data_IF_744271698994
#
_entry.id   IF_744271698994
#
_cell.length_a   1.000
_cell.length_b   1.000
_cell.length_c   1.000
_cell.angle_alpha   90.00
_cell.angle_beta   90.00
_cell.angle_gamma   90.00
#
_symmetry.space_group_name_H-M   'P 1'
#
loop_
_entity.id
_entity.type
_entity.pdbx_description
1 polymer ?
#
# COMPACT_ATOMS: atom_id res chain seq x y z
N UNK A 1 -11.64 -17.46 6.44
CA UNK A 1 -10.28 -16.72 7.94
C UNK A 1 -9.69 -17.27 8.57
N UNK A 2 -10.48 -18.79 9.49
CA UNK A 2 -9.70 -18.85 10.64
C UNK A 2 -8.37 -19.83 10.16
N UNK A 3 -9.18 -20.82 9.46
CA UNK A 3 -7.86 -21.32 8.33
C UNK A 3 -6.71 -20.96 7.73
N UNK A 4 -7.32 -19.46 6.91
CA UNK A 4 -6.13 -19.17 6.20
C UNK A 4 -5.08 -18.38 7.58
N UNK A 5 -5.63 -17.94 8.77
CA UNK A 5 -4.74 -17.36 9.56
C UNK A 5 -3.66 -18.72 10.26
N UNK A 6 -4.71 -19.52 10.31
CA UNK A 6 -3.46 -21.18 10.56
C UNK A 6 -2.88 -21.34 10.06
N UNK A 7 -3.00 -21.29 8.22
CA UNK A 7 -2.36 -21.67 7.79
C UNK A 7 -0.85 -20.72 7.27
N UNK A 8 -1.13 -19.45 7.61
CA UNK A 8 0.23 -18.07 7.69
C UNK A 8 0.72 -18.10 8.85
N UNK A 9 -0.22 -18.53 9.91
CA UNK A 9 0.86 -18.80 11.41
C UNK A 9 1.86 -19.76 11.18
N UNK A 10 1.73 -21.06 10.18
CA UNK A 10 2.15 -22.02 11.01
C UNK A 10 2.91 -22.13 9.80
N UNK A 11 2.74 -21.58 8.46
CA UNK A 11 4.26 -21.01 7.39
C UNK A 11 5.21 -20.50 8.10
N UNK A 12 4.86 -19.47 8.52
CA UNK A 12 6.03 -18.64 9.38
C UNK A 12 6.59 -19.43 10.18
N UNK A 13 5.98 -19.97 11.01
CA UNK A 13 6.77 -20.68 12.11
C UNK A 13 7.52 -21.94 11.58
N UNK A 14 7.40 -23.02 10.59
CA UNK A 14 7.96 -24.15 10.23
C UNK A 14 8.74 -23.68 9.33
N UNK A 15 8.10 -22.93 8.54
CA UNK A 15 8.81 -22.65 6.46
C UNK A 15 10.12 -22.20 6.91
N UNK A 16 11.27 -23.17 6.24
CA UNK A 16 12.76 -22.51 6.14
C UNK A 16 12.53 -21.34 5.04
N UNK A 17 13.55 -20.39 5.37
CA UNK A 17 13.27 -18.98 4.43
C UNK A 17 12.91 -19.02 2.79
N UNK A 18 14.01 -20.36 2.36
CA UNK A 18 14.16 -20.78 0.89
C UNK A 18 12.59 -20.74 0.34
N UNK A 19 12.00 -21.48 1.62
CA UNK A 19 10.45 -22.02 0.86
C UNK A 19 9.47 -21.23 0.84
N UNK A 20 9.59 -20.13 2.20
CA UNK A 20 8.79 -19.26 2.18
C UNK A 20 9.15 -18.00 0.60
N UNK A 21 10.02 -17.93 0.86
CA UNK A 21 10.33 -17.03 -0.39
C UNK A 21 9.85 -17.47 -1.74
N UNK A 22 9.71 -18.73 -2.49
CA UNK A 22 8.90 -19.38 -3.34
C UNK A 22 7.78 -19.46 -3.03
N UNK A 23 7.08 -19.45 -2.00
CA UNK A 23 5.53 -19.21 -1.76
C UNK A 23 5.27 -17.86 -1.97
N UNK A 24 5.98 -16.15 -1.46
CA UNK A 24 6.08 -15.25 -1.99
C UNK A 24 6.46 -14.77 -3.52
N UNK A 25 7.17 -15.44 -4.04
CA UNK A 25 7.28 -15.41 -5.21
C UNK A 25 5.70 -15.70 -6.00
N UNK A 26 5.40 -16.68 -5.87
CA UNK A 26 4.35 -17.95 -6.68
C UNK A 26 3.04 -16.52 -6.17
N UNK A 27 2.67 -16.55 -5.00
CA UNK A 27 1.60 -15.10 -4.76
C UNK A 27 1.81 -13.92 -5.32
N UNK A 28 3.23 -13.76 -5.97
CA UNK A 28 3.76 -12.18 -6.73
C UNK A 28 2.99 -12.50 -8.31
N UNK A 29 3.28 -13.69 -8.41
CA UNK A 29 2.61 -14.38 -9.84
C UNK A 29 0.88 -13.92 -9.84
N UNK A 30 0.47 -14.47 -8.85
CA UNK A 30 -1.02 -14.09 -8.71
C UNK A 30 -1.51 -12.39 -9.15
N UNK A 31 -0.45 -11.28 -8.59
CA UNK A 31 -0.73 -9.96 -9.05
C UNK A 31 -0.84 -9.94 -10.54
N UNK A 32 -0.30 -10.40 -11.33
CA UNK A 32 -0.55 -10.22 -12.69
C UNK A 32 -1.95 -10.63 -13.36
N UNK A 33 -2.56 -11.36 -12.22
CA UNK A 33 -3.97 -11.67 -12.96
C UNK A 33 -4.77 -10.19 -13.07
N UNK A 34 -4.05 -9.44 -12.26
CA UNK A 34 -5.27 -7.74 -12.21
C UNK A 34 -4.82 -7.18 -13.59
N UNK A 35 -3.62 -7.51 -13.95
CA UNK A 35 -2.88 -6.97 -15.67
C UNK A 35 -3.78 -7.54 -16.19
N UNK A 36 -3.94 -8.89 -16.21
CA UNK A 36 -4.37 -9.63 -17.33
C UNK A 36 -6.35 -9.10 -17.92
N UNK A 37 -6.55 -9.46 -15.87
CA UNK A 37 -8.28 -8.79 -16.53
C UNK A 37 -8.13 -7.20 -16.69
N UNK A 38 -7.48 -6.25 -16.25
CA UNK A 38 -7.02 -4.51 -17.00
C UNK A 38 -7.35 -4.55 -18.17
N UNK A 39 -6.77 -5.59 -18.90
CA UNK A 39 -6.34 -6.13 -20.44
C UNK A 39 -7.75 -6.84 -21.28
N UNK A 40 -8.53 -7.84 -20.44
CA UNK A 40 -9.60 -8.08 -20.62
C UNK A 40 -10.95 -7.68 -20.72
N UNK A 41 -10.72 -6.35 -19.95
CA UNK A 41 -12.21 -5.56 -19.96
C UNK A 41 -11.93 -4.49 -20.91
N UNK A 42 -10.86 -4.36 -22.05
CA UNK A 42 -11.39 -3.60 -23.12
C UNK A 42 -11.64 -2.33 -22.76
N UNK A 43 -11.11 -1.25 -21.60
CA UNK A 43 -11.07 -0.21 -21.66
C UNK A 43 -10.73 0.99 -22.36
N UNK A 44 -11.40 2.10 -22.88
CA UNK A 44 -10.98 3.45 -23.77
C UNK A 44 -9.15 3.47 -23.69
N UNK A 45 -8.40 2.92 -23.67
CA UNK A 45 -6.69 2.96 -23.83
C UNK A 45 -6.40 4.28 -23.92
N UNK A 46 -7.04 5.05 -24.98
CA UNK A 46 -6.90 6.28 -25.26
C UNK A 46 -7.07 7.29 -24.19
N UNK A 47 -8.26 7.66 -23.60
CA UNK A 47 -8.77 7.87 -22.38
C UNK A 47 -8.09 8.15 -21.67
N UNK A 48 -7.76 6.37 -21.00
CA UNK A 48 -7.10 5.97 -20.11
C UNK A 48 -5.76 6.87 -19.73
N UNK A 49 -4.77 6.46 -21.29
CA UNK A 49 -3.53 7.04 -20.95
C UNK A 49 -3.73 8.64 -20.99
N UNK A 50 -4.63 9.32 -21.39
CA UNK A 50 -4.53 10.80 -21.54
C UNK A 50 -4.94 11.08 -20.07
N UNK A 51 -5.61 10.63 -19.25
CA UNK A 51 -6.19 10.78 -17.51
C UNK A 51 -4.92 10.49 -16.91
N UNK A 52 -3.91 9.73 -17.20
CA UNK A 52 -2.77 9.25 -16.53
C UNK A 52 -1.95 10.25 -16.18
N UNK A 53 -1.71 11.02 -17.32
CA UNK A 53 -0.40 12.15 -17.61
C UNK A 53 -1.39 13.35 -17.14
N UNK A 54 -2.82 13.48 -17.29
CA UNK A 54 -3.26 15.24 -17.10
C UNK A 54 -3.86 15.08 -15.67
N UNK A 55 -3.11 15.89 -14.60
CA UNK A 55 -3.56 15.92 -13.64
C UNK A 55 -4.76 17.04 -13.18
N UNK A 56 -5.92 16.03 -12.57
CA UNK A 56 -7.24 16.70 -12.39
C UNK A 56 -7.45 16.81 -10.97
N UNK A 57 -7.62 18.05 -10.13
CA UNK A 57 -8.09 18.14 -8.89
C UNK A 57 -9.64 18.24 -8.75
N UNK A 58 -10.21 17.62 -8.46
CA UNK A 58 -11.75 17.85 -7.85
C UNK A 58 -11.45 18.21 -6.15
N UNK A 59 -11.42 19.26 -5.46
CA UNK A 59 -11.46 19.88 -4.47
C UNK A 59 -12.32 19.52 -3.70
N UNK A 60 -12.84 17.83 -3.51
CA UNK A 60 -13.93 17.67 -2.59
C UNK A 60 -13.08 16.63 -1.33
N UNK A 61 -13.92 17.07 -0.43
CA UNK A 61 -13.09 16.11 0.85
C UNK A 61 -13.02 14.54 0.10
N UNK A 62 -14.00 13.61 -0.30
CA UNK A 62 -13.36 12.36 -0.69
C UNK A 62 -12.38 12.61 -1.53
N UNK A 63 -12.30 13.30 -2.61
CA UNK A 63 -11.08 13.26 -3.41
C UNK A 63 -9.95 13.08 -2.83
N UNK A 64 -9.80 13.89 -1.77
CA UNK A 64 -8.56 14.48 -1.00
C UNK A 64 -8.34 13.11 -0.38
N UNK A 65 -8.82 12.36 0.79
CA UNK A 65 -9.16 11.19 1.52
C UNK A 65 -8.94 9.95 0.53
N UNK A 66 -9.28 9.76 -0.95
CA UNK A 66 -8.73 8.76 -1.46
C UNK A 66 -7.59 9.11 -2.23
N UNK A 67 -7.30 10.09 -2.36
CA UNK A 67 -5.54 11.06 -3.44
C UNK A 67 -4.79 10.65 -2.10
N UNK A 68 -5.12 10.59 -0.28
CA UNK A 68 -4.07 10.50 0.50
C UNK A 68 -3.74 9.18 0.86
N UNK A 69 -4.73 8.54 0.68
CA UNK A 69 -5.18 6.91 1.06
C UNK A 69 -4.04 6.40 0.17
N UNK A 70 -4.13 6.39 -1.46
CA UNK A 70 -3.19 6.00 -2.58
C UNK A 70 -1.95 6.45 -2.16
N UNK A 71 -1.60 7.74 -2.11
CA UNK A 71 -0.54 7.77 -1.21
C UNK A 71 0.31 7.22 -0.50
N UNK A 72 -0.59 7.08 0.66
CA UNK A 72 0.12 6.56 1.93
C UNK A 72 0.10 5.15 2.03
N UNK A 73 -0.70 4.52 0.83
CA UNK A 73 -0.98 2.56 0.81
C UNK A 73 0.33 2.44 0.21
N UNK A 74 1.20 3.58 -1.06
CA UNK A 74 2.45 3.28 -2.02
C UNK A 74 3.44 3.50 -1.10
N UNK A 75 3.50 4.61 -0.34
CA UNK A 75 5.17 4.42 0.86
C UNK A 75 4.78 4.80 1.87
N UNK A 76 4.39 3.09 2.78
CA UNK A 76 4.00 2.77 3.91
C UNK A 76 5.03 2.93 4.89
N UNK A 77 4.67 3.67 6.26
CA UNK A 77 5.37 3.37 7.01
C UNK A 77 5.99 2.02 7.46
N UNK A 78 5.21 1.01 7.25
CA UNK A 78 5.47 -0.28 8.19
C UNK A 78 6.37 -0.81 7.36
N UNK A 79 6.30 -0.58 5.49
CA UNK A 79 6.81 -1.26 4.15
C UNK A 79 8.85 -0.42 4.39
N UNK A 80 8.20 0.85 5.02
CA UNK A 80 10.02 1.73 5.48
C UNK A 80 11.20 0.98 6.32
N UNK A 81 10.16 0.47 7.54
CA UNK A 81 10.81 -0.17 8.62
C UNK A 81 10.92 -1.59 8.33
N UNK A 82 9.88 -2.42 7.53
CA UNK A 82 10.33 -3.90 6.88
C UNK A 82 11.81 -3.99 6.22
N UNK A 83 11.47 -3.11 4.76
CA UNK A 83 12.49 -3.34 3.88
C UNK A 83 14.11 -2.80 4.85
N UNK A 84 14.08 -1.93 5.93
CA UNK A 84 15.83 -1.92 6.16
C UNK A 84 15.75 -2.98 7.51
N UNK A 85 14.33 -3.39 8.08
CA UNK A 85 14.75 -4.82 8.96
C UNK A 85 14.86 -5.68 7.92
N UNK A 86 14.81 -6.22 7.22
CA UNK A 86 14.88 -7.34 5.86
C UNK A 86 16.46 -6.99 5.56
N UNK A 87 16.99 -5.97 5.55
CA UNK A 87 18.21 -5.57 4.68
C UNK A 87 19.37 -6.38 5.94
N UNK A 88 18.85 -6.24 7.31
CA UNK A 88 19.89 -6.60 8.67
C UNK A 88 19.94 -8.01 8.41
N UNK A 89 18.25 -8.39 8.46
CA UNK A 89 18.09 -10.18 8.84
C UNK A 89 18.74 -11.08 7.38
N UNK A 90 18.35 -10.01 6.61
CA UNK A 90 19.09 -11.02 4.96
C UNK A 90 21.02 -10.83 5.18
N UNK A 91 21.28 -9.94 6.10
CA UNK A 91 22.74 -9.60 5.99
C UNK A 91 23.56 -9.01 4.86
N UNK A 92 22.90 -8.34 4.29
CA UNK A 92 23.19 -7.50 2.78
C UNK A 92 24.16 -6.21 3.35
N UNK A 93 25.18 -6.23 2.64
CA UNK A 93 26.37 -5.62 2.69
C UNK A 93 26.22 -4.15 1.85
N UNK A 94 27.19 -3.31 2.10
CA UNK A 94 27.45 -2.08 1.34
C UNK A 94 27.97 -2.63 -0.13
N UNK A 95 28.91 -3.37 -0.34
CA UNK A 95 28.84 -3.84 -1.25
C UNK A 95 27.53 -4.49 -2.84
N UNK A 96 26.67 -4.74 -2.00
CA UNK A 96 25.24 -5.37 -2.31
C UNK A 96 24.31 -3.94 -2.75
N UNK A 97 24.74 -2.74 -2.32
CA UNK A 97 24.22 -2.02 -2.64
C UNK A 97 23.27 -1.31 -3.75
N UNK A 98 24.18 -1.63 -4.92
CA UNK A 98 23.52 -1.84 -6.24
C UNK A 98 22.24 -2.43 -6.71
N UNK A 99 23.03 -3.94 -6.24
CA UNK A 99 21.23 -4.86 -6.20
C UNK A 99 20.32 -4.60 -5.99
N UNK A 100 20.72 -4.20 -4.13
CA UNK A 100 19.39 -4.12 -3.40
C UNK A 100 18.75 -2.54 -3.77
N UNK A 101 19.17 -1.52 -4.51
CA UNK A 101 18.81 -0.65 -5.04
C UNK A 101 18.06 -0.73 -6.55
N UNK A 102 18.35 -1.58 -7.55
CA UNK A 102 17.65 -2.25 -8.30
C UNK A 102 16.40 -2.97 -7.88
N UNK A 103 16.83 -4.34 -7.26
CA UNK A 103 15.44 -4.93 -6.25
C UNK A 103 14.30 -4.24 -5.98
N UNK A 104 14.64 -2.81 -5.12
CA UNK A 104 13.57 -2.18 -5.28
C UNK A 104 13.04 -1.32 -5.87
N UNK A 105 13.99 -1.01 -6.62
CA UNK A 105 13.56 0.15 -8.03
C UNK A 105 12.45 -0.81 -8.97
N UNK A 106 12.69 -2.04 -9.35
CA UNK A 106 12.26 -3.06 -9.53
C UNK A 106 10.92 -3.37 -9.25
N UNK A 107 11.09 -3.83 -7.96
CA UNK A 107 9.64 -3.61 -7.02
C UNK A 107 8.53 -2.90 -7.37
N UNK A 108 9.21 -1.64 -6.85
CA UNK A 108 8.43 0.00 -6.46
C UNK A 108 7.10 0.25 -8.19
N UNK A 109 8.20 -0.18 -9.16
CA UNK A 109 7.62 0.18 -10.42
C UNK A 109 6.37 -1.07 -10.66
N UNK A 110 6.58 -2.46 -10.15
CA UNK A 110 5.54 -3.27 -10.69
C UNK A 110 4.53 -3.60 -9.49
N UNK A 111 4.50 -2.81 -8.43
CA UNK A 111 3.67 -2.23 -7.14
C UNK A 111 3.37 -1.46 -7.68
N UNK A 112 3.51 -0.05 -8.67
CA UNK A 112 2.57 1.18 -9.15
C UNK A 112 2.03 0.50 -10.50
N UNK A 113 2.88 -0.52 -11.03
CA UNK A 113 2.24 -1.18 -12.66
C UNK A 113 0.71 -1.96 -11.87
N UNK A 114 0.67 -2.81 -11.45
CA UNK A 114 -0.58 -3.78 -10.85
C UNK A 114 -1.41 -2.68 -10.20
N UNK A 115 -0.92 -1.57 -9.75
CA UNK A 115 -2.31 -0.92 -8.76
C UNK A 115 -2.89 0.24 -9.72
N UNK A 116 -1.72 0.43 -11.35
CA UNK A 116 -2.38 1.33 -12.34
C UNK A 116 -3.54 -0.32 -13.33
N UNK A 117 -3.74 -1.08 -12.87
CA UNK A 117 -4.39 -1.83 -13.54
C UNK A 117 -5.66 -2.20 -12.77
N UNK A 118 -5.79 -2.16 -11.41
CA UNK A 118 -6.51 -2.34 -10.44
C UNK A 118 -7.30 -1.34 -10.88
N UNK A 119 -6.84 -0.12 -10.86
CA UNK A 119 -7.84 1.20 -10.60
C UNK A 119 -8.35 1.43 -12.33
N UNK A 120 -7.85 1.04 -13.37
CA UNK A 120 -8.47 0.78 -14.23
C UNK A 120 -9.57 -0.43 -14.64
N UNK A 121 -9.50 -1.06 -14.14
CA UNK A 121 -10.41 -2.24 -14.03
C UNK A 121 -11.41 -1.96 -13.10
N UNK A 122 -11.50 -1.16 -11.85
CA UNK A 122 -12.70 -0.97 -11.53
C UNK A 122 -13.11 0.37 -11.52
N UNK A 123 -12.41 1.31 -12.25
CA UNK A 123 -13.01 2.71 -12.88
C UNK A 123 -13.74 1.91 -14.10
N UNK A 124 -13.34 1.21 -14.85
CA UNK A 124 -14.12 0.81 -16.53
C UNK A 124 -14.92 -0.10 -16.18
N UNK A 125 -15.63 -0.81 -15.43
CA UNK A 125 -16.73 -1.51 -14.51
C UNK A 125 -17.65 -1.18 -13.06
N UNK A 126 -16.75 -0.35 -12.15
CA UNK A 126 -17.90 -0.16 -10.82
C UNK A 126 -17.92 0.94 -10.90
N UNK A 127 -17.31 1.84 -11.48
CA UNK A 127 -17.25 3.42 -11.51
C UNK A 127 -18.11 3.57 -12.51
N UNK A 128 -18.21 3.08 -14.09
CA UNK A 128 -19.18 3.27 -14.98
C UNK A 128 -20.13 2.89 -14.49
N UNK A 129 -20.78 1.70 -14.15
CA UNK A 129 -22.07 0.90 -13.53
C UNK A 129 -22.42 1.63 -12.11
N UNK A 130 -21.94 2.71 -11.50
CA UNK A 130 -22.33 3.42 -10.33
C UNK A 130 -22.61 2.24 -8.98
N UNK A 131 -21.58 1.28 -8.97
CA UNK A 131 -21.68 0.16 -8.13
C UNK A 131 -20.86 0.57 -6.32
N UNK A 132 -21.39 1.01 -5.96
CA UNK A 132 -21.05 0.94 -4.66
C UNK A 132 -20.15 0.34 -4.25
N UNK A 133 -19.18 0.38 -3.69
CA UNK A 133 -18.00 -0.61 -3.01
C UNK A 133 -18.14 -0.53 -1.20
N UNK A 134 -18.77 -1.43 -0.92
CA UNK A 134 -18.95 -1.67 0.79
C UNK A 134 -18.11 -2.49 1.13
N UNK A 135 -17.55 -3.81 0.24
CA UNK A 135 -16.47 -4.40 1.10
C UNK A 135 -15.56 -5.22 -0.57
N UNK A 136 -14.53 -5.43 -0.40
CA UNK A 136 -13.58 -5.94 -1.38
C UNK A 136 -13.59 -7.20 -2.18
N UNK A 137 -14.71 -7.64 -1.32
CA UNK A 137 -15.47 -8.70 -1.95
C UNK A 137 -16.07 -8.73 -3.29
N UNK A 138 -17.30 -7.60 -2.73
CA UNK A 138 -18.32 -6.38 -4.16
C UNK A 138 -17.23 -6.10 -4.87
N UNK A 139 -16.25 -5.97 -4.71
CA UNK A 139 -15.65 -5.44 -5.93
C UNK A 139 -15.36 -6.51 -6.97
N UNK A 140 -14.55 -8.41 -6.23
CA UNK A 140 -14.72 -9.59 -6.88
C UNK A 140 -15.93 -9.58 -8.06
N UNK A 141 -17.28 -9.33 -7.14
CA UNK A 141 -18.26 -10.14 -7.75
C UNK A 141 -18.55 -9.34 -8.78
N UNK A 142 -19.18 -8.29 -8.34
CA UNK A 142 -19.43 -6.73 -9.44
C UNK A 142 -18.29 -6.85 -10.96
N UNK A 143 -17.39 -7.25 -10.92
CA UNK A 143 -16.98 -7.37 -11.85
C UNK A 143 -17.88 -8.84 -12.91
N UNK A 144 -17.98 -9.79 -11.93
CA UNK A 144 -18.18 -10.88 -12.99
C UNK A 144 -19.79 -10.61 -14.16
N UNK A 145 -20.18 -9.65 -14.22
CA UNK A 145 -21.38 -10.00 -15.27
C UNK A 145 -21.00 -8.55 -15.83
N UNK A 146 -20.06 -7.74 -15.39
CA UNK A 146 -19.47 -6.44 -16.37
C UNK A 146 -18.19 -7.06 -17.43
N UNK A 147 -17.05 -7.50 -16.74
CA UNK A 147 -15.69 -8.08 -16.96
C UNK A 147 -16.07 -9.24 -17.77
N UNK A 148 -16.88 -10.90 -17.56
CA UNK A 148 -16.99 -12.01 -17.85
C UNK A 148 -16.42 -12.71 -16.39
N UNK A 149 -16.93 -13.81 -16.24
CA UNK A 149 -16.52 -14.82 -15.53
C UNK A 149 -14.74 -14.96 -15.06
N UNK A 150 -14.14 -15.38 -16.48
CA UNK A 150 -12.48 -15.15 -16.00
C UNK A 150 -12.32 -13.80 -15.68
N UNK A 151 -12.34 -12.43 -15.89
CA UNK A 151 -11.85 -11.67 -15.34
C UNK A 151 -12.20 -11.77 -13.94
N UNK A 152 -13.47 -11.86 -13.55
CA UNK A 152 -14.02 -11.77 -12.20
C UNK A 152 -12.91 -13.01 -10.89
N UNK A 153 -12.75 -13.73 -11.76
CA UNK A 153 -11.92 -15.35 -11.18
C UNK A 153 -10.17 -15.02 -11.14
N UNK A 154 -10.03 -14.39 -12.37
CA UNK A 154 -8.41 -13.94 -11.87
C UNK A 154 -8.22 -12.65 -10.92
N UNK A 155 -9.56 -11.61 -11.05
CA UNK A 155 -9.08 -10.49 -10.23
C UNK A 155 -9.53 -11.32 -8.48
N UNK A 156 -10.48 -12.04 -8.38
CA UNK A 156 -10.04 -13.21 -7.23
C UNK A 156 -9.30 -13.76 -6.67
N UNK A 157 -8.25 -14.19 -7.46
CA UNK A 157 -7.00 -15.02 -7.02
C UNK A 157 -5.96 -13.81 -7.19
N UNK A 158 -5.71 -12.46 -7.62
CA UNK A 158 -4.76 -11.36 -7.43
C UNK A 158 -5.03 -11.11 -5.74
N UNK A 159 -6.54 -10.85 -5.63
CA UNK A 159 -6.99 -10.17 -4.71
C UNK A 159 -6.37 -11.32 -3.35
N UNK A 160 -6.91 -12.98 -3.42
CA UNK A 160 -6.26 -13.24 -2.45
C UNK A 160 -5.02 -13.78 -2.20
N UNK A 161 -3.74 -13.48 -3.34
CA UNK A 161 -2.33 -13.62 -3.68
C UNK A 161 -2.09 -12.15 -2.56
N UNK A 162 -2.73 -10.96 -2.85
CA UNK A 162 -2.48 -9.79 -2.18
C UNK A 162 -2.67 -9.58 -0.69
N UNK A 163 -4.10 -10.19 -0.34
CA UNK A 163 -4.34 -10.66 1.11
C UNK A 163 -3.38 -11.63 2.02
N UNK A 164 -3.30 -12.59 1.20
CA UNK A 164 -2.31 -14.00 2.07
C UNK A 164 -0.40 -12.84 2.00
N UNK A 165 0.01 -12.30 0.82
CA UNK A 165 1.32 -11.86 0.99
C UNK A 165 1.34 -10.43 2.06
N UNK A 166 -0.02 -10.05 2.41
CA UNK A 166 -0.19 -8.88 3.46
C UNK A 166 -0.24 -9.68 4.64
N UNK A 167 -1.03 -10.75 4.87
CA UNK A 167 -0.84 -11.29 5.94
C UNK A 167 0.33 -11.94 6.62
N UNK A 168 1.22 -12.18 5.57
CA UNK A 168 2.61 -13.06 6.20
C UNK A 168 3.65 -11.58 6.41
N UNK A 169 3.98 -10.79 5.71
CA UNK A 169 4.94 -9.27 5.44
C UNK A 169 4.00 -8.58 6.79
N UNK A 170 2.89 -7.90 7.15
CA UNK A 170 3.05 -6.83 8.06
C UNK A 170 2.63 -7.80 9.18
N UNK A 171 2.69 -8.78 9.48
CA UNK A 171 3.15 -9.07 11.26
C UNK A 171 4.80 -8.63 12.01
N UNK A 172 5.24 -9.38 10.50
CA UNK A 172 6.70 -9.56 10.24
C UNK A 172 7.46 -7.78 10.47
N UNK A 173 6.39 -6.75 9.70
CA UNK A 173 7.19 -5.68 10.22
C UNK A 173 6.85 -4.70 11.42
N UNK A 174 5.94 -5.02 12.03
CA UNK A 174 5.63 -4.72 13.43
C UNK A 174 6.70 -5.49 14.50
N UNK A 175 6.97 -6.80 14.25
CA UNK A 175 7.61 -7.41 15.10
C UNK A 175 9.26 -7.25 14.96
N UNK A 176 9.73 -6.97 13.90
CA UNK A 176 10.83 -6.26 13.57
C UNK A 176 11.41 -4.84 14.59
N UNK A 177 10.62 -3.80 14.07
CA UNK A 177 10.84 -2.68 14.98
C UNK A 177 10.91 -2.55 16.46
N UNK A 178 9.98 -3.68 17.16
CA UNK A 178 9.49 -3.72 18.62
C UNK A 178 10.80 -4.31 18.75
N UNK A 179 11.25 -5.49 18.14
CA UNK A 179 12.60 -6.55 18.70
C UNK A 179 13.80 -5.43 18.79
N UNK A 180 13.73 -4.65 17.38
CA UNK A 180 14.95 -3.85 17.57
C UNK A 180 15.03 -2.49 18.79
N UNK A 181 14.27 -2.16 19.13
CA UNK A 181 14.04 -1.20 20.11
C UNK A 181 14.35 -1.65 21.54
N UNK A 182 13.69 -2.74 21.73
CA UNK A 182 14.38 -3.10 22.75
C UNK A 182 15.50 -4.40 23.26
N UNK A 183 16.25 -4.04 21.69
CA UNK A 183 17.30 -5.01 21.63
C UNK A 183 17.32 -6.77 21.79
N UNK A 184 15.82 -7.22 21.66
CA UNK A 184 15.87 -8.68 21.54
C UNK A 184 16.08 -9.34 19.88
N UNK A 185 16.33 -10.11 20.20
CA UNK A 185 16.57 -11.19 19.08
C UNK A 185 15.55 -11.75 18.07
N UNK A 186 15.64 -11.45 16.72
CA UNK A 186 14.89 -11.16 16.20
C UNK A 186 15.38 -11.59 14.54
N UNK A 187 14.35 -12.10 13.74
CA UNK A 187 14.84 -12.91 12.36
C UNK A 187 13.91 -13.98 11.83
N UNK A 188 13.69 -14.11 10.76
CA UNK A 188 12.61 -14.92 10.12
C UNK A 188 13.35 -16.26 10.13
N UNK A 189 14.54 -16.47 10.01
CA UNK A 189 15.86 -17.16 10.20
C UNK A 189 15.77 -17.77 11.05
N UNK A 190 15.38 -17.57 12.37
CA UNK A 190 15.64 -18.32 13.41
C UNK A 190 14.75 -18.94 13.81
N UNK A 191 14.74 -19.72 14.86
CA UNK A 191 13.42 -20.44 15.81
C UNK A 191 12.74 -19.71 17.02
N UNK A 192 11.92 -20.41 16.57
CA UNK A 192 11.11 -19.78 18.37
C UNK A 192 11.75 -19.87 19.36
N UNK A 193 12.69 -20.77 19.50
CA UNK A 193 13.92 -20.97 21.20
C UNK A 193 14.65 -19.76 21.05
N UNK A 194 14.83 -19.28 19.68
CA UNK A 194 16.03 -18.33 19.45
C UNK A 194 15.59 -17.05 19.84
N UNK A 195 14.29 -16.77 19.04
CA UNK A 195 13.87 -15.60 18.80
C UNK A 195 12.26 -15.44 19.69
N UNK A 196 12.48 -15.84 20.64
CA UNK A 196 11.48 -16.10 21.22
C UNK A 196 9.92 -15.01 21.53
N UNK A 197 10.52 -13.51 21.64
CA UNK A 197 9.93 -12.74 21.71
C UNK A 197 9.04 -12.12 20.29
N UNK A 198 10.03 -12.10 19.31
CA UNK A 198 9.97 -12.29 17.58
C UNK A 198 8.64 -13.06 17.37
N UNK A 199 8.85 -14.46 17.48
CA UNK A 199 7.53 -14.79 17.50
C UNK A 199 6.04 -15.09 18.31
N UNK A 200 6.30 -14.37 19.37
CA UNK A 200 5.23 -13.49 19.94
C UNK A 200 4.32 -13.01 19.61
N UNK A 201 5.46 -12.12 19.71
CA UNK A 201 4.58 -10.53 18.65
C UNK A 201 3.93 -11.06 17.53
N UNK A 202 4.56 -11.40 16.52
CA UNK A 202 4.15 -12.19 15.46
C UNK A 202 2.80 -12.79 16.08
N UNK A 203 2.65 -14.07 16.96
CA UNK A 203 1.97 -14.42 17.09
C UNK A 203 0.44 -13.70 17.58
N UNK A 204 0.72 -12.84 18.45
CA UNK A 204 -0.52 -11.68 18.88
C UNK A 204 -1.02 -11.21 17.54
N UNK A 205 -0.50 -10.44 16.80
CA UNK A 205 -0.70 -9.86 16.15
C UNK A 205 -1.79 -10.86 14.65
N UNK A 206 -1.27 -11.72 14.83
CA UNK A 206 -1.85 -12.51 14.06
C UNK A 206 -3.57 -12.47 14.45
N UNK A 207 -3.10 -13.15 15.52
CA UNK A 207 -4.43 -13.92 16.96
C UNK A 207 -5.15 -12.75 16.46
N UNK A 208 -4.75 -11.14 17.17
CA UNK A 208 -5.71 -10.17 17.28
C UNK A 208 -6.13 -9.57 16.20
N UNK A 209 -5.42 -9.72 14.75
CA UNK A 209 -6.14 -9.59 13.44
C UNK A 209 -7.11 -10.72 13.35
N UNK A 210 -7.21 -11.61 13.28
CA UNK A 210 -8.15 -12.61 13.54
C UNK A 210 -9.71 -12.40 14.16
N UNK A 211 -8.99 -11.96 15.16
CA UNK A 211 -10.34 -12.02 16.16
C UNK A 211 -10.95 -10.61 16.17
N UNK A 212 -10.39 -9.36 15.33
CA UNK A 212 -11.05 -8.15 15.23
C UNK A 212 -12.20 -8.65 13.43
N UNK A 213 -11.03 -9.43 12.36
CA UNK A 213 -12.11 -9.70 11.60
C UNK A 213 -13.26 -10.52 11.90
N UNK A 214 -13.26 -10.88 13.08
CA UNK A 214 -14.59 -12.18 13.00
C UNK A 214 -15.38 -11.43 14.24
N UNK A 215 -15.27 -9.89 14.42
CA UNK A 215 -15.99 -8.97 15.17
C UNK A 215 -17.48 -8.70 14.58
N UNK A 216 -18.31 -9.45 15.48
CA UNK A 216 -19.59 -8.87 14.85
C UNK A 216 -20.28 -7.86 14.59
N UNK A 217 -20.58 -6.83 13.67
CA UNK A 217 -20.95 -5.61 13.25
C UNK A 217 -19.63 -4.37 12.68
N UNK A 218 -18.17 -5.35 12.58
CA UNK A 218 -17.35 -4.05 12.68
C UNK A 218 -17.08 -3.89 11.26
N UNK A 219 -17.55 -2.52 10.76
CA UNK A 219 -17.14 -2.38 8.72
C UNK A 219 -15.65 -2.32 8.80
N UNK A 220 -15.14 -3.30 8.20
CA UNK A 220 -14.17 -3.74 7.76
C UNK A 220 -13.33 -2.93 6.78
N UNK A 221 -14.58 -2.07 5.75
CA UNK A 221 -14.05 -0.69 4.58
C UNK A 221 -13.80 0.14 5.58
N UNK A 222 -14.55 0.73 6.15
CA UNK A 222 -14.06 2.00 7.68
C UNK A 222 -12.90 1.78 7.89
N UNK A 223 -12.76 0.54 9.34
CA UNK A 223 -11.11 0.25 9.46
C UNK A 223 -10.01 0.12 8.33
N UNK A 224 -10.63 -0.11 7.26
CA UNK A 224 -9.10 -0.24 6.37
C UNK A 224 -9.23 1.28 5.73
N UNK A 225 -10.22 1.94 5.73
CA UNK A 225 -9.84 2.92 5.08
C UNK A 225 -8.98 4.38 6.42
N UNK A 226 -9.87 3.98 7.58
CA UNK A 226 -9.34 4.41 8.74
C UNK A 226 -7.32 4.29 9.25
N UNK A 227 -6.71 3.21 8.78
CA UNK A 227 -6.01 2.08 8.90
C UNK A 227 -5.10 2.97 7.83
N UNK A 228 -5.56 3.48 6.36
CA UNK A 228 -4.73 4.25 5.58
C UNK A 228 -4.54 5.58 6.03
N UNK A 229 -5.58 6.57 6.35
CA UNK A 229 -5.71 7.63 7.02
C UNK A 229 -4.16 7.66 8.58
N UNK A 230 -4.32 6.70 8.83
CA UNK A 230 -3.15 6.59 10.10
C UNK A 230 -1.94 6.72 9.11
N UNK A 231 -1.45 5.69 8.13
CA UNK A 231 -0.11 6.07 7.50
C UNK A 231 0.02 6.77 6.85
N UNK A 232 -1.04 7.86 6.47
CA UNK A 232 -0.73 9.18 5.64
C UNK A 232 0.08 10.05 6.42
N UNK A 233 -1.18 9.72 7.89
CA UNK A 233 -0.42 10.99 9.02
C UNK A 233 0.85 10.68 9.46
N UNK A 234 1.41 9.29 9.67
CA UNK A 234 2.93 8.92 10.26
C UNK A 234 3.62 9.12 9.24
N UNK A 235 3.64 8.91 8.12
CA UNK A 235 4.36 9.09 6.57
C UNK A 235 5.43 10.27 6.96
N UNK A 236 4.67 11.69 7.04
CA UNK A 236 5.67 12.75 7.48
C UNK A 236 6.95 12.82 8.16
N UNK A 237 6.85 12.65 9.57
CA UNK A 237 7.26 12.95 10.39
C UNK A 237 8.45 11.09 10.26
N UNK A 238 8.18 9.99 9.86
CA UNK A 238 9.04 8.83 9.46
C UNK A 238 10.16 9.39 8.12
N UNK A 239 9.05 9.94 7.04
CA UNK A 239 10.15 10.56 6.24
C UNK A 239 10.93 11.34 6.60
N UNK A 240 10.90 12.52 7.41
CA UNK A 240 11.70 13.41 7.98
C UNK A 240 12.94 12.61 8.94
N UNK A 241 12.80 12.12 9.46
CA UNK A 241 13.80 11.07 10.50
C UNK A 241 14.78 10.58 9.39
N UNK A 242 13.82 9.47 8.33
CA UNK A 242 14.67 8.80 7.11
C UNK A 242 15.88 9.72 6.50
N UNK A 243 15.17 11.29 5.85
CA UNK A 243 16.01 11.98 5.48
C UNK A 243 17.16 12.82 6.17
N UNK A 244 17.14 12.86 7.41
CA UNK A 244 17.94 13.06 8.19
C UNK A 244 18.86 11.84 8.49
N UNK A 245 18.79 10.79 8.90
CA UNK A 245 19.84 9.57 8.86
C UNK A 245 20.64 10.07 7.68
N UNK A 246 19.44 9.49 6.51
CA UNK A 246 20.17 9.68 5.03
C UNK A 246 21.14 10.94 4.75
N UNK A 247 21.28 11.79 5.15
CA UNK A 247 21.88 13.28 4.88
C UNK A 247 23.04 13.24 5.82
N UNK A 248 22.74 12.41 7.17
CA UNK A 248 24.17 12.21 7.93
C UNK A 248 25.18 11.91 7.76
N UNK A 249 25.88 12.62 7.52
CA UNK A 249 27.25 11.90 7.14
C UNK A 249 28.34 10.97 8.16
N UNK A 250 28.04 11.00 9.29
CA UNK A 250 28.71 10.60 10.57
C UNK A 250 28.09 9.18 10.63
N UNK A 251 26.80 9.23 10.03
CA UNK A 251 26.21 7.60 9.95
C UNK A 251 26.52 7.06 8.39
N UNK A 252 26.39 7.79 7.73
CA UNK A 252 26.43 6.89 6.37
C UNK A 252 27.67 7.40 5.22
N UNK A 253 28.79 8.05 6.19
CA UNK A 253 29.69 8.24 5.18
C UNK A 253 29.62 8.72 3.87
N UNK A 254 29.86 7.81 2.97
CA UNK A 254 30.27 8.10 1.45
C UNK A 254 29.14 7.77 1.18
N UNK A 255 28.45 6.85 1.55
CA UNK A 255 26.66 6.29 0.90
C UNK A 255 25.51 8.06 1.45
N UNK A 256 26.50 9.11 1.78
CA UNK A 256 25.26 10.24 2.42
C UNK A 256 24.52 10.81 0.90
N UNK A 257 23.21 11.07 1.08
CA UNK A 257 22.41 11.72 0.05
C UNK A 257 23.06 12.92 -0.55
N UNK A 258 23.70 12.79 -2.22
CA UNK A 258 23.42 13.93 -2.96
C UNK A 258 23.07 15.11 -2.72
N UNK A 259 23.20 16.17 -2.99
CA UNK A 259 22.14 17.30 -3.26
C UNK A 259 21.40 17.40 -4.08
N UNK A 260 21.33 16.52 -5.26
CA UNK A 260 20.04 15.66 -6.31
C UNK A 260 19.14 15.22 -5.08
N UNK A 261 19.61 14.01 -4.85
CA UNK A 261 18.61 13.22 -4.20
C UNK A 261 18.02 14.13 -3.08
N UNK A 262 18.77 14.88 -1.98
CA UNK A 262 17.72 16.02 -1.22
C UNK A 262 17.13 17.03 -1.63
N UNK A 263 16.45 17.15 -2.48
CA UNK A 263 16.41 18.61 -3.14
C UNK A 263 14.48 17.19 -3.59
N UNK A 264 15.08 16.29 -4.47
CA UNK A 264 13.95 15.43 -4.46
C UNK A 264 13.19 14.63 -3.24
N UNK A 265 13.79 14.15 -2.31
CA UNK A 265 13.44 13.73 -0.64
C UNK A 265 12.29 14.77 -0.45
N UNK A 266 13.59 15.60 -0.04
CA UNK A 266 12.90 17.23 0.41
C UNK A 266 11.66 17.68 -0.33
N UNK A 267 11.41 17.50 -1.51
CA UNK A 267 10.41 17.68 -2.18
C UNK A 267 8.94 16.85 -1.61
N UNK A 268 9.17 15.58 -2.51
CA UNK A 268 8.23 14.96 -1.73
C UNK A 268 7.93 14.91 -0.39
N UNK A 269 8.91 14.87 0.16
CA UNK A 269 8.46 15.02 1.91
C UNK A 269 7.72 16.30 2.14
N UNK A 270 7.85 17.55 1.75
CA UNK A 270 7.09 18.62 1.73
C UNK A 270 5.86 18.84 1.14
N UNK A 271 5.78 18.11 -0.16
CA UNK A 271 4.25 17.77 -0.62
C UNK A 271 3.25 17.10 -0.07
N UNK A 272 4.05 15.47 0.45
CA UNK A 272 3.12 15.15 1.75
C UNK A 272 2.67 15.08 2.55
N UNK A 273 3.47 15.97 3.55
CA UNK A 273 3.47 16.86 4.64
C UNK A 273 1.92 17.93 4.25
N UNK A 274 2.45 18.80 3.43
CA UNK A 274 1.22 19.42 2.94
C UNK A 274 0.26 18.75 2.35
N UNK A 275 -0.35 17.64 1.73
CA UNK A 275 -1.07 16.99 2.08
C UNK A 275 -1.76 15.90 2.98
N UNK A 276 -1.19 15.54 3.85
CA UNK A 276 -1.25 15.21 5.60
C UNK A 276 -1.94 16.17 6.29
N UNK A 277 -1.27 17.89 5.73
CA UNK A 277 -1.98 18.85 6.97
C UNK A 277 -3.23 19.37 6.19
N UNK A 278 -3.51 19.33 4.85
CA UNK A 278 -4.96 19.41 4.27
C UNK A 278 -5.76 18.30 4.84
N UNK A 279 -5.55 17.04 4.68
CA UNK A 279 -6.52 16.23 5.47
C UNK A 279 -6.73 16.27 7.01
N UNK A 280 -6.19 16.88 7.81
CA UNK A 280 -6.52 16.78 9.07
C UNK A 280 -6.88 18.09 9.26
N UNK A 281 -6.63 19.19 8.66
CA UNK A 281 -7.69 20.53 8.78
C UNK A 281 -9.11 20.17 7.88
N UNK A 282 -9.01 18.96 6.99
CA UNK A 282 -10.41 19.04 6.34
C UNK A 282 -11.38 18.16 7.42
N UNK A 283 -10.53 17.01 8.04
CA UNK A 283 -11.30 16.16 8.83
C UNK A 283 -11.32 16.98 10.49
N UNK A 284 -10.92 17.63 11.12
CA UNK A 284 -10.61 18.08 12.07
C UNK A 284 -11.97 19.67 12.19
N UNK A 285 -11.56 20.17 10.83
CA UNK A 285 -12.50 21.40 10.90
C UNK A 285 -13.30 21.69 9.55
N UNK A 286 -14.19 21.22 9.32
CA UNK A 286 -14.85 21.00 8.24
C UNK A 286 -15.41 22.35 7.93
N UNK A 287 -15.74 23.12 8.63
CA UNK A 287 -16.18 24.51 8.49
C UNK A 287 -15.19 25.30 7.38
N UNK A 288 -13.65 25.04 7.80
CA UNK A 288 -12.95 25.84 7.30
C UNK A 288 -12.26 25.84 5.53
N UNK A 289 -12.84 24.85 5.22
CA UNK A 289 -12.63 24.09 3.62
C UNK A 289 -14.09 25.11 3.00
N UNK A 290 -15.10 24.71 3.85
CA UNK A 290 -16.14 25.93 2.73
C UNK A 290 -15.98 27.29 2.72
N UNK A 291 -15.39 27.96 3.96
CA UNK A 291 -14.53 29.16 3.54
C UNK A 291 -13.38 29.36 2.74
N UNK A 292 -12.86 28.18 2.29
CA UNK A 292 -11.45 28.47 1.42
C UNK A 292 -11.83 28.37 0.12
N UNK A 293 -12.80 27.32 -0.14
CA UNK A 293 -13.47 27.16 -1.72
C UNK A 293 -13.82 29.07 -2.19
N UNK A 294 -14.72 29.58 -1.09
CA UNK A 294 -14.71 30.87 -1.36
C UNK A 294 -13.93 32.01 -1.64
N UNK A 295 -12.76 31.17 -1.72
CA UNK A 295 -11.42 32.53 -1.90
C UNK A 295 -10.43 31.45 -2.87
N UNK A 296 -10.92 30.59 -3.57
CA UNK A 296 -10.52 29.71 -5.03
C UNK A 296 -11.77 30.22 -5.94
N UNK A 297 -11.42 30.43 -7.60
CA UNK A 297 -12.01 31.14 -8.01
C UNK A 297 -12.70 29.43 -8.12
N UNK A 298 -14.43 29.53 -8.91
CA UNK A 298 -15.17 28.21 -8.98
C UNK A 298 -14.14 27.88 -10.23
N UNK A 299 -13.48 26.34 -10.58
CA UNK A 299 -13.01 25.82 -11.43
C UNK A 299 -14.43 25.34 -12.12
N UNK A 300 -14.30 25.69 -13.24
CA UNK A 300 -15.77 25.74 -13.89
C UNK A 300 -15.80 23.89 -13.84
N UNK A 301 -16.94 23.39 -13.31
CA UNK A 301 -17.37 22.70 -13.59
C UNK A 301 -16.77 21.40 -14.79
N UNK A 302 -16.82 20.71 -15.19
CA UNK A 302 -16.60 19.68 -16.08
C UNK A 302 -18.11 19.53 -16.52
N UNK A 303 -18.90 19.98 -16.98
CA UNK A 303 -20.28 19.60 -17.48
C UNK A 303 -20.26 18.56 -18.06
N UNK A 304 -21.07 17.41 -17.42
CA UNK A 304 -21.20 15.99 -18.22
C UNK A 304 -22.13 16.10 -19.22
N UNK A 305 -21.23 16.65 -20.69
CA UNK A 305 -22.23 16.91 -21.81
C UNK A 305 -20.90 16.06 -22.84
N UNK A 306 -21.36 15.26 -23.21
CA UNK A 306 -20.73 14.65 -24.63
C UNK A 306 -20.11 12.99 -24.30
N UNK A 307 -21.44 12.25 -23.55
CA UNK A 307 -21.21 10.90 -24.13
C UNK A 307 -22.19 10.88 -24.56
N UNK A 308 -22.74 11.24 -25.54
CA UNK A 308 -23.48 10.88 -26.62
C UNK A 308 -22.91 10.60 -27.91
N UNK A 309 -22.49 9.27 -28.22
CA UNK A 309 -21.87 8.84 -29.62
C UNK A 309 -22.34 7.59 -30.20
N UNK A 310 -23.18 7.50 -31.05
CA UNK A 310 -23.95 5.76 -31.53
C UNK A 310 -23.07 4.95 -31.84
#
# INVERSE_FOLDING_TARGET
MPLAAFVVWWLVIKADYAHTEKIFLALCVLFFSYVISGILIDPPWKEVLLASVKPSFAGDAEFLLLAIGVVGTTITPWGQFYVQASVVDKEITAKDYVYTRWDVFIGSFFTGFIAFFIMVATAATLYVNHIPIETVKDAAIALEPLAGKYASLLFAAGLFGASMLAAFILPLSTAYPICEAFGFESGISKTFKEAPVFFGLYTVVIAFSAAMVLWPGLSLYHVMLATQVVNGILLPPILIFMVMIANNKDIMGEYSNSRLYNILTWTFTIVLIMLTVLLLTSTLFPGLIEKAQVFLPPIAAIEPTLYEFN
#
